data_IF_073048711192
#
_entry.id   IF_073048711192
#
_cell.length_a   1.000
_cell.length_b   1.000
_cell.length_c   1.000
_cell.angle_alpha   90.00
_cell.angle_beta   90.00
_cell.angle_gamma   90.00
#
_symmetry.space_group_name_H-M   'P 1'
#
loop_
_entity.id
_entity.type
_entity.pdbx_description
1 polymer ?
#
# COMPACT_ATOMS: atom_id res chain seq x y z
N UNK A 1 -3.73 41.50 2.62
CA UNK A 1 -3.68 40.66 3.20
C UNK A 1 -3.97 39.57 3.15
N UNK A 2 -3.15 38.60 2.55
CA UNK A 2 -4.43 36.69 2.72
C UNK A 2 -4.44 36.49 4.15
N UNK A 3 -6.10 36.08 4.65
CA UNK A 3 -6.10 35.61 5.99
C UNK A 3 -4.97 34.46 5.95
N UNK A 4 -4.41 34.48 6.55
CA UNK A 4 -3.32 33.23 6.99
C UNK A 4 -4.23 32.16 8.36
N UNK A 5 -5.43 31.64 7.98
CA UNK A 5 -6.40 30.81 8.47
C UNK A 5 -6.99 30.25 7.80
N UNK A 6 -6.97 29.81 6.80
CA UNK A 6 -7.23 28.46 6.41
C UNK A 6 -6.83 27.12 7.09
N UNK A 7 -8.57 26.81 7.87
CA UNK A 7 -8.98 25.84 8.74
C UNK A 7 -9.63 24.97 8.21
N UNK A 8 -9.18 23.45 7.31
CA UNK A 8 -9.64 22.36 6.58
C UNK A 8 -11.22 22.70 7.25
N UNK A 9 -12.33 22.67 6.20
CA UNK A 9 -13.82 23.25 6.33
C UNK A 9 -14.50 22.05 5.72
N UNK A 10 -14.56 21.54 4.37
CA UNK A 10 -14.67 20.53 3.53
C UNK A 10 -13.53 20.37 2.34
N UNK A 11 -14.15 19.14 1.97
CA UNK A 11 -13.27 18.09 1.29
C UNK A 11 -14.12 17.81 -0.03
N UNK A 12 -13.78 17.24 -1.34
CA UNK A 12 -14.99 16.26 -2.01
C UNK A 12 -13.61 15.10 -2.69
N UNK A 13 -14.26 14.59 -2.39
CA UNK A 13 -13.55 12.88 -2.69
C UNK A 13 -14.59 12.35 -3.35
N UNK A 14 -13.58 11.38 -4.20
CA UNK A 14 -13.73 10.09 -5.17
C UNK A 14 -13.43 9.26 -5.50
N UNK A 15 -14.06 7.58 -6.04
CA UNK A 15 -13.46 6.71 -5.63
C UNK A 15 -12.36 6.60 -6.73
N UNK A 16 -11.51 6.30 -6.74
CA UNK A 16 -10.65 5.32 -7.27
C UNK A 16 -10.66 4.33 -8.27
N UNK A 17 -9.75 4.05 -9.81
CA UNK A 17 -9.94 2.80 -10.05
C UNK A 17 -9.08 1.17 -9.16
N UNK A 18 -9.00 1.95 -7.84
CA UNK A 18 -8.44 0.90 -6.84
C UNK A 18 -9.05 0.51 -5.73
N UNK A 19 -10.32 1.22 -6.30
CA UNK A 19 -11.50 1.16 -4.99
C UNK A 19 -11.44 2.03 -3.95
N UNK A 20 -10.17 2.58 -3.51
CA UNK A 20 -10.39 3.39 -2.63
C UNK A 20 -10.62 5.05 -2.49
N UNK A 21 -10.79 5.36 -1.47
CA UNK A 21 -11.69 6.85 -1.89
C UNK A 21 -10.36 7.90 -1.64
N UNK A 22 -10.02 8.88 -2.66
CA UNK A 22 -9.54 9.59 -3.14
C UNK A 22 -9.85 11.47 -2.92
N UNK A 23 -9.24 12.20 -2.18
CA UNK A 23 -9.62 13.92 -2.30
C UNK A 23 -9.75 14.31 -3.69
N UNK A 24 -10.30 14.97 -4.26
CA UNK A 24 -10.11 15.79 -5.90
C UNK A 24 -10.09 17.57 -5.07
N UNK A 25 -10.10 17.68 -4.69
CA UNK A 25 -10.83 19.01 -3.70
C UNK A 25 -10.80 19.32 -2.46
N UNK A 26 -10.40 20.41 -2.06
CA UNK A 26 -10.05 20.41 -0.66
C UNK A 26 -10.07 22.15 -0.13
N UNK A 27 -10.78 22.42 1.15
CA UNK A 27 -10.84 23.40 1.31
C UNK A 27 -9.67 24.72 1.62
N UNK A 28 -8.65 23.88 2.12
CA UNK A 28 -6.82 24.87 2.28
C UNK A 28 -6.38 24.30 1.50
N UNK A 29 -6.62 24.31 0.45
CA UNK A 29 -5.39 24.23 -0.58
C UNK A 29 -3.90 24.65 -0.84
N UNK A 30 -3.44 25.38 0.52
CA UNK A 30 -1.92 25.46 0.89
C UNK A 30 -1.68 24.90 1.97
N UNK A 31 -1.84 24.09 2.61
CA UNK A 31 -1.36 23.44 3.38
C UNK A 31 -1.48 22.17 3.23
N UNK A 32 -2.60 21.60 2.54
CA UNK A 32 -2.36 20.11 1.89
C UNK A 32 -2.08 19.78 0.45
N UNK A 33 -1.32 18.43 0.08
CA UNK A 33 -1.25 18.64 -0.74
C UNK A 33 -2.27 17.36 -1.39
N UNK A 34 -2.90 17.38 -2.80
CA UNK A 34 -4.10 16.68 -2.91
C UNK A 34 -4.05 15.65 -4.11
N UNK A 35 -2.46 15.54 -4.37
CA UNK A 35 -2.11 14.32 -5.24
C UNK A 35 -1.84 13.40 -4.72
N UNK A 36 -2.19 11.73 -4.45
CA UNK A 36 -2.50 10.99 -3.32
C UNK A 36 -3.03 11.23 -2.39
N UNK A 37 -3.75 12.20 -2.26
CA UNK A 37 -4.16 12.36 -0.73
C UNK A 37 -5.50 11.44 -0.64
N UNK A 38 -5.44 10.44 0.27
CA UNK A 38 -6.32 9.42 0.34
C UNK A 38 -7.06 9.46 1.75
N UNK A 39 -8.29 9.36 1.69
CA UNK A 39 -9.59 9.26 2.71
C UNK A 39 -10.31 7.95 3.12
N UNK A 40 -10.31 8.34 4.15
CA UNK A 40 -10.24 6.23 5.01
C UNK A 40 -12.11 6.55 4.95
N UNK A 41 -13.18 5.85 4.63
CA UNK A 41 -14.28 5.69 4.17
C UNK A 41 -14.66 4.75 5.44
N UNK A 42 -16.09 5.11 6.27
CA UNK A 42 -16.61 4.41 7.45
C UNK A 42 -16.31 3.04 7.17
N UNK A 43 -16.12 2.32 6.20
CA UNK A 43 -16.27 1.05 6.59
C UNK A 43 -14.61 0.34 6.71
N UNK A 44 -13.96 1.17 6.09
CA UNK A 44 -12.52 0.89 6.29
C UNK A 44 -11.84 1.38 8.07
N UNK A 45 -12.66 2.31 8.29
CA UNK A 45 -12.40 2.97 9.29
C UNK A 45 -13.11 1.78 10.61
N UNK A 46 -14.39 0.86 10.44
CA UNK A 46 -14.59 0.09 11.60
C UNK A 46 -13.88 -1.24 11.34
N UNK A 47 -13.48 -1.40 9.89
CA UNK A 47 -12.27 -2.69 9.87
C UNK A 47 -10.66 -2.66 10.67
N UNK A 48 -10.52 -0.95 10.78
CA UNK A 48 -9.40 -0.29 11.58
C UNK A 48 -9.69 -0.38 12.92
N UNK A 49 -10.55 -0.31 13.35
CA UNK A 49 -11.36 -0.29 15.02
C UNK A 49 -11.30 -1.85 15.46
N UNK A 50 -11.63 -3.06 14.75
CA UNK A 50 -11.70 -4.27 14.71
C UNK A 50 -9.86 -4.86 14.96
N UNK A 51 -9.21 -4.28 14.08
CA UNK A 51 -7.96 -4.81 14.10
C UNK A 51 -6.78 -3.83 15.15
N UNK A 52 -7.64 -2.86 16.01
CA UNK A 52 -6.76 -2.15 16.66
C UNK A 52 -7.67 -2.61 18.65
N UNK A 53 -8.55 -3.23 18.74
CA UNK A 53 -9.40 -3.97 19.80
C UNK A 53 -8.34 -4.79 20.48
N UNK A 54 -7.16 -5.71 20.00
CA UNK A 54 -6.57 -6.28 20.71
C UNK A 54 -5.11 -6.00 21.45
N UNK A 55 -5.05 -4.30 20.53
CA UNK A 55 -3.63 -3.59 20.88
C UNK A 55 -4.39 -3.14 22.34
N UNK A 56 -5.37 -2.86 23.01
CA UNK A 56 -5.88 -2.22 24.06
C UNK A 56 -5.32 -3.30 25.24
N UNK A 57 -5.37 -4.57 24.93
CA UNK A 57 -4.44 -5.24 25.91
C UNK A 57 -2.89 -4.96 26.35
N UNK A 58 -2.38 -4.80 25.26
CA UNK A 58 -1.24 -4.27 25.19
C UNK A 58 -0.59 -2.18 25.65
N UNK A 59 -1.86 -1.35 25.74
CA UNK A 59 -1.90 -0.51 26.32
C UNK A 59 -1.94 0.60 24.86
N UNK A 60 -2.94 0.55 23.96
CA UNK A 60 -3.77 1.64 23.11
C UNK A 60 -3.69 2.51 23.45
N UNK A 61 -3.38 3.90 23.23
CA UNK A 61 -4.10 5.24 23.90
C UNK A 61 -5.13 5.36 22.77
N UNK A 62 -6.43 5.58 23.13
CA UNK A 62 -7.48 5.69 22.26
C UNK A 62 -7.49 7.63 22.30
N UNK A 63 -6.59 8.17 22.79
CA UNK A 63 -6.74 9.60 22.52
C UNK A 63 -5.89 10.08 21.36
N UNK A 64 -4.38 9.34 20.73
CA UNK A 64 -3.65 8.96 19.88
C UNK A 64 -4.87 8.76 18.73
N UNK A 65 -5.80 7.67 18.57
CA UNK A 65 -6.48 7.20 17.50
C UNK A 65 -7.23 8.49 17.21
N UNK A 66 -8.05 9.13 17.91
CA UNK A 66 -9.01 10.48 18.04
C UNK A 66 -8.25 11.62 17.69
N UNK A 67 -7.65 12.25 17.61
CA UNK A 67 -6.79 12.63 17.14
C UNK A 67 -5.62 13.40 15.98
N UNK A 68 -5.36 12.04 15.34
CA UNK A 68 -4.63 11.64 14.50
C UNK A 68 -6.05 11.55 12.99
N UNK A 69 -7.20 11.76 12.85
CA UNK A 69 -8.47 11.73 12.20
C UNK A 69 -9.28 13.23 12.23
N UNK A 70 -9.57 13.95 11.10
CA UNK A 70 -9.99 14.21 10.98
C UNK A 70 -11.60 14.04 10.94
N UNK A 71 -12.54 13.55 10.98
CA UNK A 71 -13.82 13.05 11.09
C UNK A 71 -15.00 14.30 9.83
N UNK A 72 -15.17 13.78 9.15
CA UNK A 72 -15.56 13.75 7.78
C UNK A 72 -17.56 13.55 7.21
N UNK A 73 -18.37 14.29 7.49
CA UNK A 73 -19.99 13.73 7.16
C UNK A 73 -20.25 14.11 5.44
N UNK A 74 -21.28 13.41 5.47
CA UNK A 74 -21.40 13.24 3.75
C UNK A 74 -22.49 14.52 3.43
N UNK A 75 -21.80 15.60 3.38
CA UNK A 75 -23.03 16.93 2.91
C UNK A 75 -24.31 16.56 1.87
N UNK A 76 -23.12 16.42 0.44
CA UNK A 76 -23.59 16.17 -0.74
C UNK A 76 -23.43 14.85 -1.83
N UNK A 77 -24.12 14.35 -2.31
CA UNK A 77 -23.55 13.54 -3.40
C UNK A 77 -23.55 13.97 -5.28
N UNK A 78 -23.00 14.09 -5.71
CA UNK A 78 -22.82 14.74 -6.93
C UNK A 78 -23.06 14.06 -7.98
N UNK A 79 -23.66 14.51 -9.36
CA UNK A 79 -23.92 13.50 -10.46
C UNK A 79 -22.81 12.78 -11.14
N UNK A 80 -20.99 13.27 -11.09
CA UNK A 80 -20.29 12.49 -11.73
C UNK A 80 -19.67 11.39 -10.36
N UNK A 81 -20.82 10.79 -9.29
CA UNK A 81 -20.57 10.32 -8.03
C UNK A 81 -19.31 10.67 -7.04
N UNK A 82 -19.05 12.09 -7.39
CA UNK A 82 -18.08 12.09 -5.79
C UNK A 82 -19.36 12.18 -4.30
N UNK A 83 -18.43 13.10 -4.08
CA UNK A 83 -18.96 12.86 -2.39
C UNK A 83 -18.63 14.20 -2.25
N UNK A 84 -19.01 15.54 -2.13
CA UNK A 84 -19.14 16.53 -1.02
C UNK A 84 -18.91 16.11 0.68
N UNK A 85 -17.69 16.22 1.13
CA UNK A 85 -17.73 15.75 2.70
C UNK A 85 -17.78 17.28 3.44
N UNK A 86 -18.49 17.69 4.47
CA UNK A 86 -17.99 18.65 5.89
C UNK A 86 -17.35 17.76 6.91
N UNK A 87 -16.34 18.94 7.62
CA UNK A 87 -15.92 18.83 8.58
C UNK A 87 -16.95 18.47 9.64
N UNK A 88 -16.87 17.18 10.49
CA UNK A 88 -17.98 17.24 11.87
C UNK A 88 -17.14 17.33 13.15
N UNK A 89 -17.00 18.21 14.18
CA UNK A 89 -16.62 18.33 15.36
C UNK A 89 -16.68 17.24 16.63
N UNK A 90 -17.34 16.66 16.06
CA UNK A 90 -17.82 15.34 16.91
C UNK A 90 -16.61 14.25 16.70
N UNK A 91 -16.17 13.25 17.95
CA UNK A 91 -15.22 12.31 17.89
C UNK A 91 -15.75 11.46 17.15
N UNK A 92 -14.76 10.89 16.02
CA UNK A 92 -15.10 9.79 15.32
C UNK A 92 -14.87 8.53 15.94
N UNK A 93 -14.63 8.23 17.20
CA UNK A 93 -14.96 7.05 18.12
C UNK A 93 -16.38 7.14 18.84
N UNK A 94 -16.92 8.33 19.11
CA UNK A 94 -18.28 8.20 19.29
C UNK A 94 -19.29 8.55 18.78
N UNK A 95 -19.06 8.86 17.56
CA UNK A 95 -20.53 8.86 16.80
C UNK A 95 -20.77 7.81 16.25
N UNK A 96 -22.14 7.60 16.19
CA UNK A 96 -23.11 6.70 15.44
C UNK A 96 -23.43 6.85 14.27
N UNK A 97 -22.91 8.19 13.52
CA UNK A 97 -23.37 8.47 11.82
C UNK A 97 -21.74 8.19 11.31
N UNK A 98 -22.03 7.40 10.13
CA UNK A 98 -20.77 6.71 9.53
C UNK A 98 -19.91 7.78 8.86
N UNK A 99 -19.12 8.13 9.27
CA UNK A 99 -17.99 9.27 9.25
C UNK A 99 -17.07 8.87 8.31
N UNK A 100 -15.98 9.85 7.16
CA UNK A 100 -15.21 9.65 6.61
C UNK A 100 -13.69 9.94 7.51
N UNK A 101 -12.59 9.04 7.75
CA UNK A 101 -11.55 9.97 8.16
C UNK A 101 -10.46 10.03 7.68
N UNK A 102 -10.32 11.70 7.59
CA UNK A 102 -8.74 12.20 6.97
C UNK A 102 -8.04 11.90 7.88
N UNK A 103 -6.38 11.13 7.72
CA UNK A 103 -5.39 11.52 8.35
C UNK A 103 -5.20 13.26 8.26
N UNK A 104 -4.28 13.29 9.85
CA UNK A 104 -3.44 14.51 9.74
C UNK A 104 -2.21 14.37 9.80
N UNK A 105 -2.07 15.25 8.46
CA UNK A 105 -0.79 14.54 8.13
C UNK A 105 0.01 15.57 7.55
N UNK A 106 -0.32 16.57 8.19
CA UNK A 106 0.02 18.31 8.17
C UNK A 106 1.53 18.26 8.17
N UNK A 107 2.05 17.49 9.17
CA UNK A 107 3.03 17.18 9.80
C UNK A 107 3.88 15.67 10.11
N UNK A 108 4.51 15.20 8.87
CA UNK A 108 4.63 13.81 8.35
C UNK A 108 5.47 13.53 9.17
N UNK A 109 6.29 14.05 9.90
CA UNK A 109 7.30 13.53 11.14
C UNK A 109 6.83 13.66 12.60
N UNK A 110 6.07 14.90 12.69
CA UNK A 110 5.74 14.93 14.31
C UNK A 110 4.33 15.48 14.50
N UNK A 111 3.39 14.91 13.32
CA UNK A 111 1.73 15.51 13.47
C UNK A 111 1.08 14.10 14.29
N UNK A 112 0.13 14.26 14.72
CA UNK A 112 -1.32 12.98 15.33
C UNK A 112 -1.00 12.04 14.72
N UNK A 113 -0.84 12.01 13.31
CA UNK A 113 -1.21 10.79 12.15
C UNK A 113 0.03 9.65 12.77
N UNK A 114 1.76 10.68 12.51
CA UNK A 114 2.53 9.87 12.62
C UNK A 114 3.12 9.59 14.12
N UNK A 115 2.58 10.24 15.06
CA UNK A 115 2.06 9.64 16.68
C UNK A 115 1.47 8.17 16.34
N UNK A 116 0.47 8.57 16.09
CA UNK A 116 -0.48 7.01 15.91
C UNK A 116 0.74 6.06 15.72
N UNK A 117 1.02 5.86 13.88
CA UNK A 117 1.83 5.27 13.28
C UNK A 117 2.72 4.38 14.00
N UNK A 118 3.80 5.36 14.96
CA UNK A 118 4.38 4.76 16.16
C UNK A 118 4.41 4.29 17.38
N UNK A 119 2.93 4.46 17.69
CA UNK A 119 2.43 3.80 18.82
C UNK A 119 1.78 2.48 18.24
N UNK A 120 1.21 2.43 17.25
CA UNK A 120 0.73 1.57 16.75
C UNK A 120 1.46 0.29 16.77
N UNK A 121 2.74 0.07 15.94
CA UNK A 121 4.06 -0.13 15.75
C UNK A 121 4.70 -0.81 16.50
N UNK A 122 5.05 -0.20 17.82
CA UNK A 122 5.53 -0.49 18.74
C UNK A 122 4.29 -1.61 19.38
N UNK A 123 2.91 -0.98 19.44
CA UNK A 123 2.07 -2.47 20.06
C UNK A 123 2.30 -3.31 19.45
N UNK A 124 2.05 -3.65 18.18
CA UNK A 124 2.02 -4.98 17.32
C UNK A 124 3.17 -5.83 17.41
N UNK A 125 4.27 -4.99 17.52
CA UNK A 125 5.57 -5.60 17.88
C UNK A 125 5.32 -6.43 19.12
N UNK A 126 5.32 -5.72 20.28
CA UNK A 126 4.77 -6.37 21.79
C UNK A 126 4.24 -7.66 21.70
N UNK A 127 3.07 -7.39 20.56
CA UNK A 127 1.84 -8.18 20.97
C UNK A 127 2.48 -9.42 19.96
N UNK A 128 3.07 -9.17 18.78
CA UNK A 128 3.77 -10.21 18.09
C UNK A 128 4.97 -10.96 18.76
N UNK A 129 5.39 -10.55 19.69
CA UNK A 129 6.90 -11.07 20.22
C UNK A 129 5.94 -11.75 21.39
N UNK A 130 4.63 -11.50 22.18
CA UNK A 130 3.98 -12.06 23.50
C UNK A 130 3.39 -13.54 22.62
N UNK A 131 2.62 -13.05 21.60
CA UNK A 131 2.01 -14.44 20.91
C UNK A 131 3.15 -15.58 20.02
N UNK A 132 4.30 -14.96 19.74
CA UNK A 132 5.39 -15.95 18.56
C UNK A 132 6.40 -15.90 19.59
N UNK A 133 6.84 -17.33 19.62
CA UNK A 133 8.07 -17.65 20.52
C UNK A 133 9.29 -17.65 19.10
N UNK A 134 9.69 -16.51 19.32
CA UNK A 134 11.07 -16.34 17.93
C UNK A 134 12.02 -16.35 18.88
N UNK A 135 12.89 -16.91 18.23
CA UNK A 135 14.51 -17.07 18.28
C UNK A 135 15.40 -15.86 18.76
N UNK A 136 14.49 -14.33 18.09
CA UNK A 136 15.28 -13.27 18.18
C UNK A 136 14.25 -12.44 18.11
N UNK A 137 13.65 -11.96 19.18
CA UNK A 137 12.68 -10.91 19.36
C UNK A 137 12.40 -9.69 18.03
N UNK A 138 11.43 -9.85 17.30
CA UNK A 138 11.13 -8.82 15.93
C UNK A 138 11.42 -7.28 16.72
N UNK A 139 11.86 -6.50 15.96
CA UNK A 139 12.46 -5.05 16.75
C UNK A 139 11.51 -4.29 15.57
N UNK A 140 11.33 -3.16 16.51
CA UNK A 140 10.64 -1.95 15.39
C UNK A 140 11.47 -1.49 14.48
N UNK A 141 12.78 -1.45 14.56
CA UNK A 141 13.49 -0.79 12.96
C UNK A 141 13.47 -2.08 12.02
N UNK A 142 13.25 -3.37 12.06
CA UNK A 142 13.07 -4.53 11.40
C UNK A 142 11.43 -4.22 10.44
N UNK A 143 10.55 -3.71 11.07
CA UNK A 143 9.43 -3.68 10.71
C UNK A 143 9.33 -2.33 9.78
N UNK A 144 9.87 -1.21 10.46
CA UNK A 144 10.11 -0.07 9.77
C UNK A 144 11.10 -0.12 8.18
N UNK A 145 11.83 -1.00 8.47
CA UNK A 145 12.64 -1.21 7.31
C UNK A 145 11.91 -2.05 6.51
N UNK A 146 11.09 -2.69 6.47
CA UNK A 146 10.19 -4.02 5.71
C UNK A 146 9.29 -2.91 4.85
N UNK A 147 8.21 -1.76 5.89
CA UNK A 147 7.18 -0.92 5.26
C UNK A 147 7.85 0.07 4.51
N UNK A 148 9.27 0.56 4.66
CA UNK A 148 9.59 1.20 4.26
C UNK A 148 10.45 0.87 2.81
N UNK A 149 10.74 -0.51 2.55
CA UNK A 149 10.81 -0.51 1.17
C UNK A 149 9.70 -0.96 0.56
N UNK A 150 8.23 -1.78 1.15
CA UNK A 150 7.61 -1.75 0.12
C UNK A 150 7.03 -0.15 -0.28
N UNK A 151 6.93 0.80 0.53
CA UNK A 151 6.61 2.15 0.55
C UNK A 151 7.28 2.65 -1.18
N UNK A 152 8.76 2.84 -1.01
CA UNK A 152 9.54 3.04 -1.61
C UNK A 152 9.66 2.32 -3.14
N UNK A 153 9.18 0.96 -3.47
CA UNK A 153 8.51 0.34 -4.42
C UNK A 153 7.38 0.50 -4.96
N UNK A 154 6.22 1.13 -4.11
CA UNK A 154 5.06 1.98 -4.90
C UNK A 154 5.55 3.43 -5.24
N UNK A 155 6.27 4.00 -4.99
CA UNK A 155 6.38 5.25 -5.15
C UNK A 155 7.74 5.03 -6.34
N UNK A 156 8.45 4.15 -6.59
CA UNK A 156 8.85 4.58 -7.51
C UNK A 156 7.92 3.10 -9.04
N UNK A 157 6.63 2.98 -8.73
CA UNK A 157 6.00 2.45 -9.93
C UNK A 157 5.12 3.78 -10.09
N UNK A 158 4.83 5.37 -9.27
CA UNK A 158 4.59 6.45 -9.27
C UNK A 158 3.11 5.93 -8.77
N UNK A 159 3.11 5.12 -7.66
CA UNK A 159 1.48 5.00 -6.55
C UNK A 159 1.51 5.45 -5.29
N UNK A 160 0.22 6.26 -5.20
CA UNK A 160 -0.04 6.44 -4.05
C UNK A 160 -0.52 5.83 -3.34
N UNK A 161 0.37 5.57 -1.67
CA UNK A 161 -0.08 4.38 -1.28
C UNK A 161 -0.95 4.60 -0.52
N UNK A 162 -2.47 4.35 0.01
CA UNK A 162 -3.49 4.70 0.09
C UNK A 162 -3.02 4.88 1.85
N UNK A 163 -4.09 5.59 2.81
CA UNK A 163 -3.96 5.52 4.47
C UNK A 163 -4.28 4.46 4.73
N UNK A 164 -5.36 3.82 4.52
CA UNK A 164 -5.96 2.31 4.99
C UNK A 164 -4.45 1.20 5.07
N UNK A 165 -4.00 1.40 3.86
CA UNK A 165 -3.41 -0.15 3.59
C UNK A 165 -2.05 0.47 4.43
N UNK A 166 -1.72 1.60 4.50
CA UNK A 166 -0.61 1.73 5.38
C UNK A 166 -0.57 1.26 6.87
N UNK A 167 -2.28 1.82 7.02
CA UNK A 167 -2.69 1.25 8.48
C UNK A 167 -2.97 -0.55 8.80
N UNK A 168 -2.95 -1.05 7.55
CA UNK A 168 -3.39 -2.59 7.81
C UNK A 168 -2.14 -3.37 7.81
N UNK A 169 -1.00 -2.48 6.80
CA UNK A 169 0.54 -3.02 6.61
C UNK A 169 0.59 -3.17 8.14
N UNK A 170 1.04 -2.42 8.94
CA UNK A 170 1.16 -2.45 10.55
C UNK A 170 0.72 -3.55 11.22
N UNK A 171 -0.97 -3.03 11.08
CA UNK A 171 -1.65 -3.75 12.10
C UNK A 171 -2.05 -5.06 11.68
N UNK A 172 -2.12 -6.05 10.77
CA UNK A 172 -2.05 -7.38 10.29
C UNK A 172 -0.73 -7.57 9.83
N UNK A 173 0.48 -7.37 10.01
CA UNK A 173 2.00 -7.91 9.93
C UNK A 173 1.83 -8.62 10.81
N UNK A 174 2.73 -9.46 10.24
CA UNK A 174 3.06 -11.25 10.37
C UNK A 174 4.20 -11.51 9.49
N UNK A 175 5.11 -11.54 10.40
CA UNK A 175 6.75 -11.85 10.01
C UNK A 175 6.44 -13.27 9.02
N UNK A 176 7.31 -13.67 8.20
CA UNK A 176 7.42 -14.64 7.09
C UNK A 176 7.47 -16.23 7.86
N UNK A 177 6.50 -17.04 7.26
CA UNK A 177 6.61 -18.33 8.25
C UNK A 177 5.92 -18.65 9.33
N UNK A 178 5.56 -17.46 10.29
CA UNK A 178 4.56 -17.46 10.92
C UNK A 178 3.35 -17.25 10.63
N UNK A 179 2.30 -18.09 11.63
CA UNK A 179 1.03 -17.87 11.60
C UNK A 179 0.30 -17.22 12.85
N UNK A 180 -0.39 -16.57 12.68
CA UNK A 180 -1.03 -15.82 14.19
C UNK A 180 -2.14 -17.03 14.53
N UNK A 181 -2.43 -18.07 15.09
CA UNK A 181 -3.77 -19.00 15.16
C UNK A 181 -4.44 -17.72 15.95
N UNK A 182 -5.14 -17.34 14.88
CA UNK A 182 -6.20 -16.32 15.19
C UNK A 182 -7.77 -17.45 15.25
N UNK A 183 -8.14 -17.66 16.75
CA UNK A 183 -9.36 -19.04 17.15
C UNK A 183 -10.67 -17.72 16.11
N UNK A 184 -10.67 -17.34 15.48
CA UNK A 184 -12.22 -17.13 14.91
C UNK A 184 -11.87 -17.58 13.41
N UNK A 185 -12.39 -17.72 12.83
CA UNK A 185 -13.04 -18.57 11.22
C UNK A 185 -13.10 -17.43 10.32
N UNK A 186 -12.16 -16.80 10.13
CA UNK A 186 -11.92 -15.38 9.26
C UNK A 186 -11.36 -15.91 7.68
N UNK A 187 -11.52 -16.32 7.12
CA UNK A 187 -11.13 -16.06 5.84
C UNK A 187 -10.68 -17.56 5.48
N UNK A 188 -11.47 -18.82 4.61
CA UNK A 188 -10.33 -19.39 4.15
C UNK A 188 -9.28 -19.53 3.30
N UNK A 189 -8.22 -20.16 3.84
CA UNK A 189 -6.92 -20.64 3.20
C UNK A 189 -6.97 -20.27 1.49
N UNK A 190 -5.59 -20.08 1.55
CA UNK A 190 -5.18 -19.41 0.41
C UNK A 190 -5.56 -19.64 -1.10
N UNK A 191 -6.28 -18.84 -2.24
CA UNK A 191 -6.83 -19.77 -3.59
C UNK A 191 -6.17 -20.65 -4.03
N UNK A 192 -5.01 -21.04 -3.76
CA UNK A 192 -4.02 -21.84 -4.32
C UNK A 192 -4.73 -23.38 -3.71
N UNK A 193 -5.12 -23.49 -2.29
CA UNK A 193 -5.11 -24.86 -1.68
C UNK A 193 -7.04 -25.09 -2.05
N UNK A 194 -7.66 -23.88 -2.35
CA UNK A 194 -9.32 -24.22 -2.94
C UNK A 194 -8.84 -24.95 -4.06
N UNK A 195 -8.38 -24.01 -5.45
CA UNK A 195 -8.02 -24.91 -6.74
C UNK A 195 -7.65 -26.30 -6.83
N UNK A 196 -6.93 -26.39 -5.93
CA UNK A 196 -6.11 -27.87 -5.78
C UNK A 196 -7.69 -28.84 -5.38
N UNK A 197 -8.09 -28.62 -4.69
CA UNK A 197 -8.88 -29.27 -4.26
C UNK A 197 -10.17 -29.50 -5.81
N UNK A 198 -10.28 -28.37 -6.44
CA UNK A 198 -11.51 -28.27 -7.59
C UNK A 198 -11.16 -29.25 -8.57
N UNK A 199 -9.59 -28.73 -8.52
CA UNK A 199 -8.72 -30.01 -9.36
C UNK A 199 -8.31 -31.30 -9.22
N UNK A 200 -8.76 -31.90 -7.97
CA UNK A 200 -8.99 -33.06 -7.74
C UNK A 200 -10.07 -33.97 -7.62
N UNK A 201 -11.38 -33.46 -8.01
CA UNK A 201 -12.49 -34.21 -8.11
C UNK A 201 -12.37 -34.07 -10.16
N UNK A 202 -11.57 -33.49 -10.44
CA UNK A 202 -12.03 -33.75 -12.29
C UNK A 202 -10.98 -35.22 -12.26
N UNK A 203 -11.78 -36.27 -12.43
CA UNK A 203 -11.32 -37.99 -12.69
C UNK A 203 -10.60 -37.23 -14.01
N UNK A 204 -9.60 -37.90 -14.05
CA UNK A 204 -8.87 -37.84 -15.26
C UNK A 204 -9.13 -39.20 -16.06
N UNK A 205 -10.34 -39.24 -16.47
CA UNK A 205 -10.79 -40.15 -17.11
C UNK A 205 -10.50 -40.18 -18.34
N UNK A 206 -9.41 -41.84 -18.71
CA UNK A 206 -8.92 -42.21 -19.58
C UNK A 206 -10.06 -42.75 -20.60
N UNK A 207 -10.46 -42.37 -21.48
CA UNK A 207 -11.17 -42.63 -22.96
C UNK A 207 -11.94 -41.53 -23.31
N UNK A 208 -11.55 -40.54 -24.63
CA UNK A 208 -12.14 -41.14 -26.06
C UNK A 208 -11.05 -40.13 -26.45
N UNK A 209 -10.69 -40.59 -27.83
CA UNK A 209 -10.32 -40.06 -28.91
C UNK A 209 -10.58 -38.90 -29.70
N UNK A 210 -10.83 -37.80 -29.29
CA UNK A 210 -10.47 -36.09 -30.45
C UNK A 210 -8.76 -36.10 -30.59
N UNK A 211 -9.14 -36.81 -31.86
CA UNK A 211 -7.80 -36.64 -32.36
C UNK A 211 -7.65 -34.96 -33.06
N UNK A 212 -7.21 -34.00 -31.97
CA UNK A 212 -6.84 -32.60 -32.55
C UNK A 212 -6.06 -32.65 -34.21
N UNK A 213 -7.68 -32.28 -34.99
CA UNK A 213 -6.72 -32.10 -36.55
C UNK A 213 -5.85 -30.89 -36.27
N UNK A 214 -4.22 -31.14 -36.89
CA UNK A 214 -3.65 -30.41 -36.63
C UNK A 214 -3.78 -29.48 -37.78
N UNK A 215 -4.19 -28.32 -37.60
CA UNK A 215 -4.30 -27.12 -38.34
C UNK A 215 -3.09 -26.85 -39.36
N UNK A 216 -2.88 -26.93 -40.91
CA UNK A 216 -2.39 -26.85 -41.33
C UNK A 216 -1.33 -25.63 -41.76
N UNK A 217 -1.95 -24.75 -40.92
CA UNK A 217 -1.61 -22.99 -40.32
C UNK A 217 -0.62 -22.94 -40.13
N UNK A 218 0.25 -24.08 -39.05
CA UNK A 218 1.41 -24.12 -38.40
C UNK A 218 2.56 -24.83 -39.05
N UNK A 219 2.69 -24.33 -40.09
CA UNK A 219 3.79 -24.32 -41.00
C UNK A 219 4.76 -22.94 -40.87
N UNK A 220 5.59 -23.22 -40.31
CA UNK A 220 6.64 -22.35 -40.24
C UNK A 220 7.13 -22.36 -41.47
N UNK A 221 7.55 -21.61 -42.52
CA UNK A 221 7.61 -21.29 -43.84
C UNK A 221 8.98 -21.18 -43.64
N UNK A 222 10.13 -22.72 -43.37
CA UNK A 222 11.40 -23.13 -43.63
C UNK A 222 11.65 -22.78 -45.15
N UNK A 223 11.54 -21.33 -45.81
CA UNK A 223 12.30 -21.14 -47.01
C UNK A 223 13.18 -19.75 -47.04
N UNK A 224 14.52 -20.18 -46.84
CA UNK A 224 15.58 -19.36 -47.63
C UNK A 224 15.65 -18.13 -47.49
N UNK A 225 16.01 -17.28 -47.04
CA UNK A 225 17.10 -15.80 -47.61
C UNK A 225 18.47 -16.18 -46.53
N UNK A 226 19.40 -16.86 -47.03
CA UNK A 226 20.84 -16.50 -46.72
C UNK A 226 21.46 -15.30 -47.43
N UNK A 227 21.38 -13.84 -46.23
CA UNK A 227 22.38 -13.40 -46.68
C UNK A 227 23.07 -12.26 -45.53
N UNK A 228 24.13 -13.36 -45.38
CA UNK A 228 25.03 -12.72 -44.41
C UNK A 228 25.25 -11.04 -44.23
N UNK A 229 24.95 -10.78 -43.89
CA UNK A 229 25.06 -9.38 -42.82
C UNK A 229 26.08 -8.97 -42.10
N UNK A 230 27.64 -8.57 -42.88
CA UNK A 230 28.90 -8.64 -42.17
C UNK A 230 28.61 -7.41 -41.34
N UNK A 231 28.32 -7.78 -39.73
CA UNK A 231 28.05 -6.35 -38.95
C UNK A 231 30.00 -5.31 -38.89
N UNK A 232 30.15 -4.33 -38.98
CA UNK A 232 31.02 -4.21 -39.01
C UNK A 232 31.15 -3.63 -37.45
N UNK A 233 32.10 -4.27 -37.01
CA UNK A 233 32.45 -4.28 -35.29
C UNK A 233 33.33 -2.75 -35.33
N UNK A 234 32.56 -1.47 -34.74
CA UNK A 234 33.34 -0.09 -34.25
C UNK A 234 33.25 -0.51 -33.21
N UNK A 235 34.12 -1.01 -32.60
CA UNK A 235 34.86 -0.75 -31.25
C UNK A 235 36.22 -0.59 -31.09
N UNK A 236 37.04 1.19 -31.74
CA UNK A 236 38.56 0.33 -31.41
C UNK A 236 38.78 1.08 -29.83
N UNK A 237 39.57 0.23 -29.66
CA UNK A 237 40.06 0.30 -28.08
C UNK A 237 40.72 1.52 -27.57
N UNK A 238 40.61 2.71 -26.82
CA UNK A 238 42.06 3.58 -26.49
C UNK A 238 43.42 3.12 -26.55
N UNK A 239 44.21 2.89 -27.56
CA UNK A 239 45.83 2.48 -27.30
C UNK A 239 46.29 3.69 -26.01
N UNK A 240 46.80 2.78 -24.59
CA UNK A 240 47.54 3.55 -24.03
C UNK A 240 48.80 4.21 -25.23
N UNK A 241 49.82 4.46 -24.72
CA UNK A 241 50.76 4.89 -24.36
C UNK A 241 51.36 6.30 -24.23
N UNK A 242 52.43 6.91 -23.73
CA UNK A 242 53.46 7.08 -22.28
C UNK A 242 53.77 8.65 -22.07
N UNK A 243 55.07 8.54 -21.28
CA UNK A 243 55.02 9.94 -20.28
C UNK A 243 55.91 10.48 -20.72
N UNK A 244 55.69 12.34 -19.88
CA UNK A 244 56.41 13.10 -20.26
C UNK A 244 56.93 13.54 -18.48
N UNK A 245 58.04 13.57 -18.22
CA UNK A 245 58.38 14.08 -16.76
C UNK A 245 58.62 15.64 -17.38
N UNK A 246 58.40 16.33 -16.23
CA UNK A 246 59.23 17.32 -15.04
C UNK A 246 58.84 18.67 -14.52
N UNK A 247 59.83 19.05 -13.80
CA UNK A 247 59.20 20.45 -12.95
C UNK A 247 60.12 21.65 -13.90
N UNK A 248 59.61 22.85 -13.45
CA UNK A 248 60.44 24.03 -12.81
C UNK A 248 59.20 25.15 -13.03
N UNK A 249 59.62 25.60 -11.99
CA UNK A 249 60.09 26.77 -11.32
C UNK A 249 59.68 28.07 -12.67
N UNK A 250 58.66 28.99 -12.64
CA UNK A 250 59.54 30.61 -11.72
C UNK A 250 57.89 31.73 -11.74
#
# INVERSE_FOLDING_TARGET
MPNTTAKLTWCKARIGEDMNWWINEISDPIHWEIDGLGIIDPRQFQHLLDLLEPLNEYGLQTDLVEEAFYAFGIDEIQDDKSVLLKLVPDNILDCEDPLFALPDVLDEEKGPYADLLDHITKLRIKMLNDLIDFAQKLTVEELEEEIRESQNGDYLEGRATHYFTELTTILEYVPEGFELDDDEESTPKSEDEALEKDLADVDAGTDTEETLVADETMKWDEEEDEEETEYEEHTTPPDEVPPAEEETKK
#
